data_IF_479752348172
#
_entry.id   IF_479752348172
#
_cell.length_a   1.000
_cell.length_b   1.000
_cell.length_c   1.000
_cell.angle_alpha   90.00
_cell.angle_beta   90.00
_cell.angle_gamma   90.00
#
_symmetry.space_group_name_H-M   'P 1'
#
loop_
_entity.id
_entity.type
_entity.pdbx_description
1 polymer ?
#
# COMPACT_ATOMS: atom_id res chain seq x y z
N UNK A 1 -22.33 -11.12 -51.57
CA UNK A 1 -24.06 -10.32 -52.05
C UNK A 1 -24.47 -10.60 -50.80
N UNK A 2 -24.48 -9.42 -50.58
CA UNK A 2 -26.05 -8.79 -50.31
C UNK A 2 -27.46 -9.99 -50.30
N UNK A 3 -28.10 -9.83 -49.11
CA UNK A 3 -28.77 -8.73 -48.42
C UNK A 3 -29.86 -8.79 -47.38
N UNK A 4 -29.79 -8.03 -46.35
CA UNK A 4 -30.80 -7.68 -45.41
C UNK A 4 -32.44 -7.23 -46.51
N UNK A 5 -33.41 -8.15 -45.77
CA UNK A 5 -34.95 -7.40 -46.14
C UNK A 5 -35.53 -7.09 -44.75
N UNK A 6 -35.63 -5.81 -44.23
CA UNK A 6 -36.74 -4.75 -43.58
C UNK A 6 -37.91 -5.66 -43.52
N UNK A 7 -38.80 -5.49 -42.39
CA UNK A 7 -39.87 -4.62 -42.12
C UNK A 7 -40.78 -5.32 -40.53
N UNK A 8 -40.97 -4.52 -39.89
CA UNK A 8 -41.76 -4.75 -38.73
C UNK A 8 -42.65 -3.69 -37.94
N UNK A 9 -44.26 -3.82 -38.21
CA UNK A 9 -44.62 -2.53 -38.37
C UNK A 9 -44.73 -2.03 -36.69
N UNK A 10 -45.54 -1.05 -36.32
CA UNK A 10 -46.06 0.04 -35.49
C UNK A 10 -47.17 -0.47 -34.70
N UNK A 11 -47.33 -0.36 -32.85
CA UNK A 11 -48.05 0.14 -32.06
C UNK A 11 -47.73 0.86 -30.71
N UNK A 12 -48.40 1.57 -30.56
CA UNK A 12 -48.85 1.69 -29.27
C UNK A 12 -49.25 3.58 -28.86
N UNK A 13 -50.34 3.44 -28.47
CA UNK A 13 -51.20 4.64 -27.94
C UNK A 13 -50.80 5.33 -27.01
N UNK A 14 -51.53 6.28 -26.53
CA UNK A 14 -50.76 7.50 -25.85
C UNK A 14 -51.05 7.63 -24.07
N UNK A 15 -50.23 7.92 -23.20
CA UNK A 15 -51.04 8.51 -21.96
C UNK A 15 -50.44 9.72 -20.99
N UNK A 16 -50.36 10.60 -20.68
CA UNK A 16 -50.11 11.78 -20.04
C UNK A 16 -50.18 11.18 -18.75
N UNK A 17 -48.56 11.86 -18.06
CA UNK A 17 -48.67 12.13 -16.48
C UNK A 17 -47.82 12.87 -16.41
N UNK A 18 -47.86 14.34 -16.19
CA UNK A 18 -48.60 15.01 -14.46
C UNK A 18 -47.04 14.72 -13.60
N UNK A 19 -46.61 16.07 -13.32
CA UNK A 19 -45.78 16.18 -12.47
C UNK A 19 -45.40 15.26 -11.00
N UNK A 20 -44.19 15.28 -10.63
CA UNK A 20 -43.34 14.68 -9.89
C UNK A 20 -42.18 15.90 -9.75
N UNK A 21 -42.43 16.55 -8.76
CA UNK A 21 -41.17 17.12 -7.92
C UNK A 21 -40.30 16.37 -7.29
N UNK A 22 -39.29 16.10 -7.43
CA UNK A 22 -38.13 15.62 -6.81
C UNK A 22 -37.03 15.99 -6.23
N UNK A 23 -37.12 16.57 -5.09
CA UNK A 23 -36.30 17.22 -4.24
C UNK A 23 -34.95 15.59 -4.23
N UNK A 24 -33.54 16.56 -5.09
CA UNK A 24 -32.81 15.68 -4.46
C UNK A 24 -31.30 16.85 -4.25
N UNK A 25 -30.86 16.51 -2.74
CA UNK A 25 -29.74 17.41 -2.33
C UNK A 25 -28.74 17.44 -3.39
N UNK A 26 -28.19 18.37 -3.47
CA UNK A 26 -26.57 18.03 -3.98
C UNK A 26 -25.57 18.00 -2.54
N UNK A 27 -25.70 16.79 -2.20
CA UNK A 27 -24.79 15.83 -0.84
C UNK A 27 -23.81 15.70 -1.94
N UNK A 28 -22.87 16.00 -2.34
CA UNK A 28 -21.23 15.46 -2.99
C UNK A 28 -20.43 15.83 -2.41
N UNK A 29 -20.76 15.14 -1.31
CA UNK A 29 -19.15 15.54 -0.54
C UNK A 29 -18.11 14.55 -0.58
N UNK A 30 -17.75 14.94 -1.66
CA UNK A 30 -16.56 14.82 -2.35
C UNK A 30 -15.12 15.29 -1.83
N UNK A 31 -14.81 14.94 -0.30
CA UNK A 31 -13.50 15.02 0.58
C UNK A 31 -12.73 13.78 0.13
N UNK A 32 -12.17 13.96 -1.53
CA UNK A 32 -11.05 13.75 -1.80
C UNK A 32 -9.75 14.44 -1.07
N UNK A 33 -9.73 14.50 0.35
CA UNK A 33 -8.07 14.59 1.50
C UNK A 33 -7.48 14.24 0.47
N UNK A 34 -6.63 14.35 -0.25
CA UNK A 34 -5.44 13.97 -0.90
C UNK A 34 -4.62 13.91 0.39
N UNK A 35 -4.43 12.83 0.61
CA UNK A 35 -3.63 12.51 1.94
C UNK A 35 -1.94 12.97 1.03
N UNK A 36 -0.78 13.07 1.65
CA UNK A 36 0.70 13.49 1.28
C UNK A 36 1.15 12.31 0.34
N UNK A 37 2.08 12.60 -0.45
CA UNK A 37 2.80 11.55 -1.29
C UNK A 37 3.47 10.34 -0.09
N UNK A 38 3.54 10.99 0.74
CA UNK A 38 4.43 9.63 1.46
C UNK A 38 3.42 8.60 2.49
N UNK A 39 2.45 9.53 2.73
CA UNK A 39 1.40 8.82 3.39
C UNK A 39 0.66 7.46 2.93
N UNK A 40 0.67 7.86 1.38
CA UNK A 40 -0.32 7.17 0.24
C UNK A 40 0.88 6.36 0.24
N UNK A 41 2.05 6.46 0.16
CA UNK A 41 3.20 5.00 0.03
C UNK A 41 3.17 4.36 1.43
N UNK A 42 3.03 4.91 2.35
CA UNK A 42 3.01 4.17 3.46
C UNK A 42 1.56 3.22 3.76
N UNK A 43 0.20 3.94 3.40
CA UNK A 43 -0.77 2.92 3.37
C UNK A 43 -0.54 1.35 2.05
N UNK A 44 -0.13 2.11 1.29
CA UNK A 44 0.33 1.27 0.48
C UNK A 44 1.04 -0.06 0.52
N UNK A 45 1.86 0.22 0.92
CA UNK A 45 3.30 -0.17 1.80
C UNK A 45 2.75 -1.61 2.48
N UNK A 46 2.26 -1.05 3.70
CA UNK A 46 1.55 -1.93 4.72
C UNK A 46 0.63 -2.44 4.55
N UNK A 47 -0.56 -2.48 3.49
CA UNK A 47 -1.47 -2.74 2.74
C UNK A 47 -1.04 -3.80 1.74
N UNK A 48 0.06 -3.82 1.10
CA UNK A 48 0.74 -4.68 0.63
C UNK A 48 1.39 -6.12 1.57
N UNK A 49 1.90 -5.49 2.65
CA UNK A 49 2.40 -6.42 3.69
C UNK A 49 1.02 -7.03 3.81
N UNK A 50 0.50 -6.53 4.70
CA UNK A 50 -0.46 -7.56 5.19
C UNK A 50 -1.36 -8.38 4.07
N UNK A 51 -1.29 -8.23 3.18
CA UNK A 51 -2.07 -9.02 1.86
C UNK A 51 -1.44 -10.42 1.91
N UNK A 52 -0.28 -10.63 2.46
CA UNK A 52 0.57 -11.80 3.15
C UNK A 52 1.28 -12.23 4.05
N UNK A 53 0.69 -13.49 4.67
CA UNK A 53 0.73 -13.35 5.92
C UNK A 53 2.05 -14.10 6.09
N UNK A 54 2.94 -13.67 7.74
CA UNK A 54 4.23 -14.00 8.08
C UNK A 54 5.64 -13.70 7.75
N UNK A 55 4.97 -12.30 6.57
CA UNK A 55 5.46 -11.16 6.06
C UNK A 55 6.31 -10.50 7.46
N UNK A 56 5.91 -10.17 8.39
CA UNK A 56 6.13 -9.46 9.37
C UNK A 56 6.54 -10.68 10.65
N UNK A 57 6.65 -11.21 10.48
CA UNK A 57 7.28 -12.69 11.69
C UNK A 57 8.69 -13.08 10.84
N UNK A 58 8.91 -12.73 9.23
CA UNK A 58 10.14 -12.47 8.64
C UNK A 58 11.53 -11.14 9.49
N UNK A 59 10.41 -10.52 8.87
CA UNK A 59 11.56 -8.84 10.05
C UNK A 59 11.74 -9.19 11.27
N UNK A 60 10.82 -9.88 11.88
CA UNK A 60 11.38 -9.90 13.81
C UNK A 60 12.20 -10.87 13.66
N UNK A 61 12.53 -12.44 12.34
CA UNK A 61 12.96 -13.47 13.21
C UNK A 61 14.89 -12.63 12.75
N UNK A 62 14.91 -11.66 11.65
CA UNK A 62 16.27 -11.05 11.39
C UNK A 62 17.13 -11.94 10.21
N UNK A 63 18.08 -11.56 10.10
CA UNK A 63 19.17 -12.46 9.39
C UNK A 63 20.41 -12.52 10.73
N UNK A 64 20.41 -14.01 10.44
CA UNK A 64 21.57 -14.57 11.58
C UNK A 64 23.36 -14.04 10.72
N UNK A 65 23.24 -13.28 9.35
CA UNK A 65 24.39 -13.38 8.74
C UNK A 65 25.20 -11.47 9.40
N UNK A 66 25.08 -11.31 10.12
CA UNK A 66 25.30 -9.91 11.07
C UNK A 66 25.71 -8.88 10.01
N UNK A 67 25.48 -8.99 8.59
CA UNK A 67 25.76 -7.79 7.56
C UNK A 67 23.92 -7.64 7.32
N UNK A 68 24.22 -6.26 7.36
CA UNK A 68 22.91 -5.61 6.54
C UNK A 68 22.46 -6.13 5.38
N UNK A 69 21.32 -6.57 4.87
CA UNK A 69 20.80 -6.97 4.09
C UNK A 69 19.01 -6.50 3.77
N UNK A 70 18.69 -6.68 2.83
CA UNK A 70 17.37 -6.51 2.03
C UNK A 70 15.92 -7.82 2.98
N UNK A 71 15.17 -7.13 3.96
CA UNK A 71 14.68 -8.44 4.37
C UNK A 71 12.85 -8.37 3.37
N UNK A 72 12.76 -7.03 2.78
CA UNK A 72 11.79 -7.16 2.17
C UNK A 72 11.52 -5.78 0.92
N UNK A 73 10.60 -6.12 0.18
CA UNK A 73 10.47 -7.39 -0.62
C UNK A 73 11.58 -7.86 -1.61
N UNK A 74 11.33 -9.08 -1.88
CA UNK A 74 12.74 -9.55 -3.06
C UNK A 74 12.92 -8.94 -3.55
N UNK A 75 14.42 -8.66 -4.39
CA UNK A 75 14.58 -7.87 -4.80
C UNK A 75 14.25 -8.50 -6.71
N UNK A 76 13.44 -7.70 -7.01
CA UNK A 76 12.64 -8.16 -8.07
C UNK A 76 12.27 -6.98 -8.49
N UNK A 77 12.08 -6.40 -10.25
CA UNK A 77 11.85 -5.04 -10.73
C UNK A 77 10.22 -5.13 -10.05
N UNK A 78 9.57 -6.26 -10.63
CA UNK A 78 7.48 -6.78 -10.20
C UNK A 78 8.05 -5.79 -8.91
N UNK A 79 8.25 -6.46 -7.53
CA UNK A 79 8.26 -5.93 -6.37
C UNK A 79 8.38 -4.69 -6.09
N UNK A 80 9.62 -4.36 -6.60
CA UNK A 80 9.82 -3.12 -6.68
C UNK A 80 9.32 -1.72 -6.88
N UNK A 81 8.53 -2.23 -8.11
CA UNK A 81 7.35 -0.97 -7.86
C UNK A 81 5.94 -1.25 -7.79
N UNK A 82 6.00 -2.75 -7.18
CA UNK A 82 5.00 -2.66 -6.56
C UNK A 82 4.66 -2.08 -5.48
N UNK A 83 6.04 -2.33 -4.38
CA UNK A 83 5.55 -1.87 -2.99
C UNK A 83 6.16 -0.47 -3.02
N UNK A 84 7.25 -0.02 -4.50
CA UNK A 84 7.78 1.86 -3.91
C UNK A 84 8.42 1.49 -2.74
N UNK A 85 8.79 0.84 -1.90
CA UNK A 85 10.24 0.96 -0.63
C UNK A 85 10.53 -0.49 -0.47
N UNK A 86 11.37 -0.38 0.01
CA UNK A 86 11.88 -1.51 1.00
C UNK A 86 12.27 -1.46 2.60
N UNK A 87 12.20 -2.43 3.35
CA UNK A 87 13.16 -3.05 4.81
C UNK A 87 14.16 -3.32 4.21
N UNK A 88 15.34 -2.70 4.43
CA UNK A 88 16.74 -3.35 5.27
C UNK A 88 16.77 -3.44 6.46
N UNK A 89 17.26 -4.62 6.78
CA UNK A 89 17.90 -4.71 7.88
C UNK A 89 19.50 -3.97 8.27
N UNK A 90 19.98 -3.34 9.42
CA UNK A 90 20.95 -2.80 9.30
C UNK A 90 21.74 -4.10 9.89
N UNK A 91 22.86 -3.28 10.73
CA UNK A 91 23.55 -4.98 11.45
C UNK A 91 23.46 -4.87 12.70
N UNK A 92 23.28 -6.78 12.89
CA UNK A 92 23.06 -6.81 14.31
C UNK A 92 23.76 -6.13 15.55
N UNK A 93 23.38 -5.27 16.63
CA UNK A 93 23.95 -4.94 17.74
C UNK A 93 24.58 -6.18 18.80
N UNK A 94 25.48 -5.54 19.65
CA UNK A 94 26.03 -6.89 20.51
C UNK A 94 24.92 -7.37 21.76
N UNK A 95 23.92 -6.64 21.58
CA UNK A 95 23.07 -7.04 22.32
C UNK A 95 21.77 -7.90 21.93
N UNK A 96 21.95 -8.37 20.68
CA UNK A 96 21.23 -9.10 19.01
C UNK A 96 19.65 -8.45 19.06
N UNK A 97 19.91 -7.22 19.26
CA UNK A 97 18.92 -6.22 18.18
C UNK A 97 19.60 -5.73 17.10
N UNK A 98 18.82 -5.09 16.06
CA UNK A 98 19.03 -4.26 14.85
C UNK A 98 18.29 -3.68 14.67
N UNK A 99 18.69 -2.80 13.88
CA UNK A 99 18.01 -1.57 13.45
C UNK A 99 17.58 -2.15 11.70
N UNK A 100 16.40 -1.48 11.60
CA UNK A 100 15.25 -2.11 10.42
C UNK A 100 15.18 -0.52 10.15
N UNK A 101 15.51 -0.16 8.69
CA UNK A 101 15.05 0.78 7.72
C UNK A 101 14.16 0.70 6.47
N UNK A 102 13.26 1.57 6.87
CA UNK A 102 12.00 1.48 5.44
C UNK A 102 12.81 3.03 4.85
N UNK A 103 12.99 2.47 3.69
CA UNK A 103 13.78 2.98 2.33
C UNK A 103 13.08 2.92 0.86
N UNK A 104 13.06 4.46 0.23
CA UNK A 104 12.55 4.35 -0.82
C UNK A 104 12.78 3.63 -2.17
N UNK A 105 12.34 2.66 -2.88
CA UNK A 105 13.07 2.38 -4.07
C UNK A 105 13.78 3.28 -5.01
N UNK A 106 14.65 3.41 -4.83
CA UNK A 106 15.26 4.50 -5.91
C UNK A 106 16.52 3.50 -6.62
N UNK A 107 16.86 4.15 -7.47
CA UNK A 107 17.90 3.60 -8.68
C UNK A 107 19.24 4.29 -8.65
N UNK A 108 19.51 5.01 -7.39
CA UNK A 108 20.87 5.48 -6.85
C UNK A 108 21.46 4.83 -5.34
N UNK A 109 22.34 5.08 -5.43
CA UNK A 109 23.25 4.77 -3.78
C UNK A 109 22.74 5.45 -2.24
N UNK A 110 21.66 6.24 -2.10
CA UNK A 110 21.35 7.37 -1.89
C UNK A 110 19.60 7.25 -1.61
N UNK A 111 19.00 6.11 -1.20
CA UNK A 111 17.64 6.05 -1.36
C UNK A 111 17.38 6.05 0.78
N UNK A 112 16.13 7.47 0.14
CA UNK A 112 15.78 8.20 0.87
C UNK A 112 15.00 7.21 2.23
N UNK A 113 15.52 6.95 3.90
CA UNK A 113 15.30 6.55 4.92
C UNK A 113 13.55 7.45 5.14
N UNK A 114 12.55 6.35 4.88
CA UNK A 114 11.17 6.90 5.62
C UNK A 114 10.61 6.56 6.72
N UNK A 115 11.57 5.49 7.31
CA UNK A 115 11.18 5.22 8.73
C UNK A 115 12.35 4.52 9.15
N UNK A 116 12.73 4.89 10.43
CA UNK A 116 13.68 3.24 11.11
C UNK A 116 12.91 3.36 12.14
N UNK A 117 13.49 1.98 12.76
CA UNK A 117 13.32 1.54 14.21
C UNK A 117 14.21 0.74 14.46
N UNK A 118 14.55 0.84 16.16
CA UNK A 118 14.86 -0.90 16.73
C UNK A 118 14.52 -1.57 16.79
N UNK A 119 14.69 -2.81 16.84
CA UNK A 119 13.63 -4.01 17.01
C UNK A 119 14.42 -5.18 17.60
N UNK A 120 14.25 -5.50 18.85
CA UNK A 120 14.66 -6.71 19.90
C UNK A 120 13.80 -7.96 19.38
N UNK A 121 14.17 -9.15 18.90
CA UNK A 121 13.62 -10.40 18.49
C UNK A 121 12.88 -10.73 19.52
N UNK A 122 13.19 -11.08 20.94
CA UNK A 122 12.61 -11.61 22.48
C UNK A 122 11.77 -10.82 22.86
N UNK A 123 11.68 -9.35 22.27
CA UNK A 123 10.80 -8.12 23.20
C UNK A 123 9.34 -8.08 22.18
N UNK A 124 9.74 -7.53 20.88
CA UNK A 124 9.27 -7.11 19.98
C UNK A 124 8.30 -7.90 19.57
N UNK A 125 7.21 -7.67 19.59
CA UNK A 125 6.07 -7.94 18.55
C UNK A 125 5.90 -7.53 16.89
N UNK A 126 4.95 -8.03 16.18
CA UNK A 126 4.99 -7.67 14.78
C UNK A 126 4.24 -6.63 14.92
N UNK A 127 2.99 -6.08 15.78
CA UNK A 127 2.52 -5.04 15.90
C UNK A 127 3.14 -3.97 16.63
N UNK A 128 3.77 -4.08 17.48
CA UNK A 128 4.92 -3.10 18.04
C UNK A 128 5.37 -2.10 16.83
N UNK A 129 6.41 -3.41 15.83
CA UNK A 129 7.31 -2.77 15.59
C UNK A 129 6.29 -1.99 13.71
N UNK A 130 5.48 -2.59 13.51
CA UNK A 130 4.53 -1.97 12.69
C UNK A 130 4.11 -0.39 13.28
N UNK A 131 3.81 -0.23 14.73
CA UNK A 131 3.62 0.70 15.23
C UNK A 131 4.21 2.07 14.98
N UNK A 132 5.80 1.60 15.55
CA UNK A 132 7.46 2.70 15.75
C UNK A 132 7.09 2.71 14.21
N UNK A 133 7.15 1.89 12.90
CA UNK A 133 7.11 2.35 11.70
C UNK A 133 5.96 3.12 10.98
N UNK A 134 4.80 3.19 11.21
CA UNK A 134 4.07 3.85 10.91
C UNK A 134 4.12 5.12 11.69
N UNK A 135 4.65 5.13 13.17
CA UNK A 135 5.00 6.55 13.70
C UNK A 135 5.90 7.35 13.31
N UNK A 136 7.42 6.53 13.32
CA UNK A 136 8.38 7.12 12.34
C UNK A 136 8.03 7.40 10.74
N UNK A 137 6.97 7.58 10.20
CA UNK A 137 6.91 7.63 8.99
C UNK A 137 7.24 9.35 8.43
N UNK A 138 8.23 9.73 8.12
CA UNK A 138 9.17 10.92 6.93
C UNK A 138 9.07 11.91 8.41
N UNK A 139 9.41 11.06 9.88
CA UNK A 139 10.04 12.16 10.91
C UNK A 139 11.51 12.15 10.47
#
# INVERSE_FOLDING_TARGET
>A
MASKPTSAEPLSFPFPFSSFLLFSFPFSFRGTTTASAPLRLMKKFFAAIHSKPGIFSNVLKGSINGAGHRMLPARTAREDARFGCRINQGEILPDNTYHIYVQENGKGPHTRVLSSTRVDPKVDTEQDIEGRLRENWVK
#
